data_IF_521469217402
#
_entry.id   IF_521469217402
#
_cell.length_a   1.000
_cell.length_b   1.000
_cell.length_c   1.000
_cell.angle_alpha   90.00
_cell.angle_beta   90.00
_cell.angle_gamma   90.00
#
_symmetry.space_group_name_H-M   'P 1'
#
loop_
_entity.id
_entity.type
_entity.pdbx_description
1 polymer ?
#
# COMPACT_ATOMS: atom_id res chain seq x y z
N UNK A 1 12.92 10.73 16.85
CA UNK A 1 13.04 9.89 16.03
C UNK A 1 14.27 9.73 15.38
N UNK A 2 15.41 8.59 15.35
CA UNK A 2 16.68 8.35 14.82
C UNK A 2 15.80 7.35 13.11
N UNK A 3 17.02 7.64 12.67
CA UNK A 3 16.96 6.55 11.40
C UNK A 3 16.29 5.18 11.74
N UNK A 4 17.49 4.31 12.37
CA UNK A 4 17.22 3.21 12.44
C UNK A 4 16.06 2.51 13.28
N UNK A 5 15.35 3.73 14.37
CA UNK A 5 14.03 3.85 14.75
C UNK A 5 12.81 3.89 13.86
N UNK A 6 13.32 4.68 12.53
CA UNK A 6 11.97 4.80 11.95
C UNK A 6 11.97 3.49 10.98
N UNK A 7 13.16 3.31 10.58
CA UNK A 7 13.32 1.45 9.62
C UNK A 7 12.57 0.70 10.46
N UNK A 8 12.58 0.28 11.60
CA UNK A 8 12.09 -0.76 12.54
C UNK A 8 10.66 -0.07 12.36
N UNK A 9 9.91 0.94 12.67
CA UNK A 9 8.65 1.19 13.14
C UNK A 9 7.61 1.87 12.07
N UNK A 10 7.86 2.22 11.12
CA UNK A 10 7.52 2.43 10.12
C UNK A 10 7.56 1.29 8.66
N UNK A 11 9.02 0.67 8.42
CA UNK A 11 9.16 0.27 7.43
C UNK A 11 9.00 -1.36 7.77
N UNK A 12 9.68 -1.79 9.04
CA UNK A 12 9.21 -3.27 9.32
C UNK A 12 7.86 -3.41 9.79
N UNK A 13 8.13 -2.63 11.10
CA UNK A 13 6.40 -2.45 11.53
C UNK A 13 5.32 -2.40 11.39
N UNK A 14 4.99 -1.10 10.19
CA UNK A 14 3.81 -0.97 9.93
C UNK A 14 3.34 -1.36 8.63
N UNK A 15 4.94 -1.16 7.34
CA UNK A 15 4.56 -1.01 6.06
C UNK A 15 4.63 -3.06 5.80
N UNK A 16 5.58 -3.12 6.74
CA UNK A 16 5.86 -4.82 5.90
C UNK A 16 4.96 -5.66 6.81
N UNK A 17 4.39 -5.64 8.16
CA UNK A 17 3.60 -6.34 9.08
C UNK A 17 2.06 -5.56 8.42
N UNK A 18 1.47 -4.85 8.18
CA UNK A 18 0.28 -4.78 7.49
C UNK A 18 0.15 -5.85 5.93
N UNK A 19 1.35 -5.61 5.24
CA UNK A 19 1.29 -6.30 4.33
C UNK A 19 1.16 -7.90 4.88
N UNK A 20 1.87 -8.64 5.45
CA UNK A 20 1.37 -9.69 6.30
C UNK A 20 0.14 -9.96 6.35
N UNK A 21 -0.17 -9.26 7.37
CA UNK A 21 -1.51 -8.64 8.21
C UNK A 21 -2.48 -9.13 7.03
N UNK A 22 -2.82 -8.45 5.84
CA UNK A 22 -3.85 -8.61 4.26
C UNK A 22 -3.32 -9.40 4.07
N UNK A 23 -2.44 -10.29 3.92
CA UNK A 23 -1.99 -11.72 3.41
C UNK A 23 -2.87 -12.47 3.54
N UNK A 24 -3.32 -12.76 4.54
CA UNK A 24 -4.62 -14.28 4.79
C UNK A 24 -5.81 -13.69 4.19
N UNK A 25 -6.25 -12.12 4.04
CA UNK A 25 -7.90 -12.15 3.82
C UNK A 25 -7.55 -12.82 2.35
N UNK A 26 -9.06 -13.45 2.30
CA UNK A 26 -9.37 -14.23 1.00
C UNK A 26 -11.01 -13.58 1.04
N UNK A 27 -10.98 -14.03 0.01
CA UNK A 27 -12.75 -13.82 -0.90
C UNK A 27 -13.61 -14.51 0.12
N UNK A 28 -14.72 -14.48 0.49
CA UNK A 28 -15.47 -15.11 1.20
C UNK A 28 -16.21 -16.05 -0.09
N UNK A 29 -16.75 -17.12 0.53
CA UNK A 29 -17.27 -18.18 -0.43
C UNK A 29 -18.64 -17.09 -1.75
N UNK A 30 -18.14 -17.85 -2.84
CA UNK A 30 -19.72 -17.16 -4.11
C UNK A 30 -18.94 -15.67 -4.16
N UNK A 31 -17.92 -15.05 -3.50
CA UNK A 31 -17.54 -13.81 -4.00
C UNK A 31 -16.54 -13.60 -5.24
N UNK A 32 -16.70 -12.37 -6.22
CA UNK A 32 -15.82 -12.88 -7.26
C UNK A 32 -14.47 -11.64 -7.46
N UNK A 33 -14.52 -10.65 -6.21
CA UNK A 33 -13.99 -9.22 -6.26
C UNK A 33 -13.49 -8.95 -5.12
N UNK A 34 -12.95 -8.59 -4.40
CA UNK A 34 -12.14 -8.27 -2.75
C UNK A 34 -10.90 -8.54 -2.53
N UNK A 35 -10.73 -8.98 -0.97
CA UNK A 35 -9.86 -9.22 -0.22
C UNK A 35 -8.24 -9.16 -0.19
N UNK A 36 -9.12 -6.92 0.18
CA UNK A 36 -7.61 -5.96 -0.33
C UNK A 36 -6.48 -6.90 -1.07
N UNK A 37 -6.63 -6.33 -2.50
CA UNK A 37 -5.47 -6.66 -3.16
C UNK A 37 -5.33 -5.36 -3.59
N UNK A 38 -6.08 -4.45 -3.84
CA UNK A 38 -5.49 -3.32 -4.21
C UNK A 38 -4.95 -2.38 -2.97
N UNK A 39 -5.26 -2.29 -2.47
CA UNK A 39 -4.68 -1.97 -0.68
C UNK A 39 -3.41 -1.88 -0.68
N UNK A 40 -3.40 -3.89 -0.86
CA UNK A 40 -2.05 -4.30 -0.80
C UNK A 40 -0.64 -3.65 -1.81
N UNK A 41 -1.38 -3.98 -3.21
CA UNK A 41 -0.93 -3.12 -3.97
C UNK A 41 -0.09 -1.55 -3.61
N UNK A 42 -0.94 -1.08 -3.50
CA UNK A 42 -1.23 0.67 -2.84
C UNK A 42 -0.25 0.73 -1.55
N UNK A 43 0.44 -0.25 -0.60
CA UNK A 43 1.08 -0.17 0.16
C UNK A 43 2.36 -0.49 -0.49
N UNK A 44 2.37 -1.89 -1.17
CA UNK A 44 4.08 -1.62 -1.63
C UNK A 44 4.34 -0.75 -2.28
N UNK A 45 3.91 0.15 -3.33
CA UNK A 45 4.26 1.11 -4.61
C UNK A 45 4.52 2.27 -3.56
N UNK A 46 3.65 2.15 -2.52
CA UNK A 46 3.75 3.53 -1.43
C UNK A 46 5.48 3.43 -0.65
N UNK A 47 5.49 1.99 -0.23
CA UNK A 47 6.70 1.50 0.36
C UNK A 47 8.08 2.02 -0.87
N UNK A 48 7.81 1.44 -1.90
CA UNK A 48 8.78 1.68 -3.17
C UNK A 48 9.43 3.26 -3.38
N UNK A 49 8.42 4.09 -3.15
CA UNK A 49 8.52 5.30 -3.34
C UNK A 49 9.58 6.12 -1.70
N UNK A 50 9.03 5.87 -0.92
CA UNK A 50 9.68 5.95 0.15
C UNK A 50 10.93 5.71 0.41
N UNK A 51 11.33 4.05 0.03
CA UNK A 51 12.62 3.27 0.12
C UNK A 51 13.20 4.18 -0.85
N UNK A 52 12.60 4.38 -2.37
CA UNK A 52 13.10 5.29 -3.62
C UNK A 52 13.98 6.43 -2.65
N UNK A 53 13.11 6.99 -2.10
CA UNK A 53 13.60 8.27 -1.46
C UNK A 53 14.82 8.32 -0.70
N UNK A 54 14.67 7.30 -0.02
CA UNK A 54 16.02 6.86 1.07
C UNK A 54 17.22 6.82 0.51
N UNK A 55 16.92 5.32 -0.69
CA UNK A 55 18.60 5.41 -1.00
C UNK A 55 18.69 5.95 -2.51
N UNK A 56 18.14 7.45 -2.57
CA UNK A 56 18.55 8.23 -3.75
C UNK A 56 19.68 8.84 -3.52
N UNK A 57 20.64 8.78 -4.04
CA UNK A 57 21.53 9.84 -4.25
C UNK A 57 21.37 11.20 -3.94
N UNK A 58 20.64 11.65 -5.09
CA UNK A 58 20.01 12.95 -5.52
C UNK A 58 19.04 13.61 -3.74
N UNK A 59 19.58 14.97 -4.27
CA UNK A 59 18.75 15.74 -2.81
C UNK A 59 17.17 15.16 -2.86
N UNK A 60 16.76 15.43 -1.65
CA UNK A 60 15.26 15.41 -1.68
C UNK A 60 14.57 16.41 -2.26
N UNK A 61 13.26 16.33 -3.16
CA UNK A 61 12.63 17.18 -3.93
C UNK A 61 11.18 16.27 -4.16
N UNK A 62 10.24 16.96 -3.46
CA UNK A 62 8.88 16.92 -3.55
C UNK A 62 8.15 16.70 -4.79
N UNK A 63 8.88 17.11 -6.03
CA UNK A 63 8.21 17.25 -7.20
C UNK A 63 8.94 16.24 -8.23
N UNK A 64 9.87 15.34 -7.64
CA UNK A 64 10.82 14.28 -8.33
C UNK A 64 10.20 12.99 -7.94
N UNK A 65 9.04 12.16 -7.36
CA UNK A 65 8.65 10.80 -7.47
C UNK A 65 9.02 10.15 -7.66
N UNK A 66 8.65 10.18 -9.00
CA UNK A 66 8.86 8.95 -10.59
C UNK A 66 10.27 8.57 -10.37
N UNK A 67 11.07 9.51 -10.67
CA UNK A 67 12.09 9.01 -10.71
C UNK A 67 12.99 8.20 -9.65
N UNK A 68 13.08 8.64 -8.22
CA UNK A 68 13.20 7.81 -7.06
C UNK A 68 12.04 6.64 -6.82
N UNK A 69 10.90 6.78 -7.20
CA UNK A 69 10.06 5.52 -7.55
C UNK A 69 11.17 4.08 -8.44
N UNK A 70 11.42 4.94 -9.39
CA UNK A 70 11.91 3.96 -10.31
C UNK A 70 13.00 3.31 -9.54
N UNK A 71 14.41 4.09 -8.82
CA UNK A 71 15.53 4.32 -8.37
C UNK A 71 15.59 2.92 -8.06
N UNK A 72 14.51 2.75 -6.58
CA UNK A 72 14.37 1.67 -5.70
C UNK A 72 13.83 0.33 -6.53
N UNK A 73 12.55 0.65 -7.67
CA UNK A 73 12.28 -0.41 -8.20
C UNK A 73 13.45 -0.90 -8.90
N UNK A 74 14.47 -0.76 -9.98
CA UNK A 74 15.13 -0.98 -11.17
C UNK A 74 16.39 -1.12 -9.75
N UNK A 75 16.81 -0.81 -9.29
CA UNK A 75 17.98 -1.25 -8.23
C UNK A 75 17.72 -2.17 -7.13
N UNK A 76 17.07 -2.43 -6.63
CA UNK A 76 16.86 -3.25 -5.73
C UNK A 76 15.46 -4.26 -5.49
N UNK A 77 14.23 -3.67 -6.40
CA UNK A 77 13.11 -4.80 -6.56
C UNK A 77 13.19 -5.91 -7.95
N UNK A 78 13.62 -5.26 -8.97
CA UNK A 78 13.16 -5.75 -10.22
C UNK A 78 15.17 -6.11 -10.77
N UNK A 79 16.01 -6.09 -9.99
CA UNK A 79 17.10 -6.02 -10.26
C UNK A 79 17.48 -7.10 -11.51
N UNK A 80 17.09 -8.09 -11.38
CA UNK A 80 17.02 -9.34 -12.60
C UNK A 80 16.10 -9.43 -13.49
N UNK A 81 15.00 -8.45 -13.64
CA UNK A 81 14.23 -8.82 -14.38
C UNK A 81 13.81 -7.30 -15.30
N UNK A 82 14.76 -7.44 -16.48
CA UNK A 82 14.81 -5.90 -17.01
C UNK A 82 13.48 -5.72 -17.93
N UNK A 83 12.21 -6.38 -18.42
CA UNK A 83 11.26 -6.38 -18.52
C UNK A 83 10.20 -5.45 -17.87
N UNK A 84 10.23 -6.13 -16.14
CA UNK A 84 9.34 -5.60 -15.32
C UNK A 84 9.80 -4.07 -14.95
N UNK A 85 11.91 -4.11 -15.27
CA UNK A 85 12.09 -2.53 -14.37
C UNK A 85 11.28 -1.50 -15.46
N UNK A 86 11.21 -1.75 -16.79
CA UNK A 86 10.35 -1.08 -17.96
C UNK A 86 8.84 -0.52 -17.12
N UNK A 87 8.24 -1.05 -16.24
CA UNK A 87 6.89 -1.03 -15.74
C UNK A 87 6.88 -0.11 -14.64
N UNK A 88 8.01 0.47 -14.29
CA UNK A 88 8.25 1.55 -13.61
C UNK A 88 7.43 2.63 -12.90
N UNK A 89 7.25 3.37 -14.18
CA UNK A 89 6.60 4.82 -14.64
C UNK A 89 5.22 3.89 -14.76
N UNK A 90 5.00 3.59 -15.08
CA UNK A 90 3.59 2.86 -15.32
C UNK A 90 2.44 2.73 -14.13
N UNK A 91 3.04 1.72 -13.17
CA UNK A 91 2.82 1.06 -11.38
C UNK A 91 3.27 2.41 -11.10
N UNK A 92 3.73 3.84 -11.63
CA UNK A 92 3.84 4.86 -10.61
C UNK A 92 2.70 5.78 -10.58
N UNK A 93 2.50 5.80 -11.95
CA UNK A 93 1.14 6.75 -12.65
C UNK A 93 0.01 5.90 -12.01
N UNK A 94 -0.41 4.51 -12.11
CA UNK A 94 -1.35 4.01 -11.84
C UNK A 94 -1.81 4.11 -10.33
N UNK A 95 -0.77 4.12 -9.07
CA UNK A 95 -0.77 4.18 -7.99
C UNK A 95 -0.96 6.13 -7.32
N UNK A 96 -0.51 7.02 -8.36
CA UNK A 96 -0.38 8.34 -7.99
C UNK A 96 -1.92 9.23 -8.89
N UNK A 97 -1.69 8.53 -9.72
CA UNK A 97 -3.48 9.23 -10.61
C UNK A 97 -4.27 8.29 -10.49
N UNK A 98 -3.98 7.08 -10.46
CA UNK A 98 -5.19 6.20 -10.73
C UNK A 98 -6.04 5.86 -8.66
N UNK A 99 -5.02 5.45 -8.52
CA UNK A 99 -6.12 4.78 -7.02
C UNK A 99 -5.87 5.68 -6.01
N UNK A 100 -4.66 6.71 -6.02
CA UNK A 100 -4.64 7.24 -4.99
C UNK A 100 -5.87 8.52 -5.35
N UNK A 101 -5.65 9.36 -6.34
CA UNK A 101 -6.29 10.60 -6.59
C UNK A 101 -7.46 10.28 -7.22
N UNK A 102 -8.02 9.11 -8.19
CA UNK A 102 -9.04 9.33 -9.04
C UNK A 102 -10.25 8.17 -8.39
N UNK A 103 -9.45 7.06 -7.59
CA UNK A 103 -10.02 5.79 -7.13
C UNK A 103 -10.81 5.19 -8.49
N UNK A 104 -10.08 5.04 -9.50
CA UNK A 104 -10.08 4.50 -10.86
C UNK A 104 -9.59 3.53 -11.16
N UNK A 105 -10.19 2.31 -11.21
CA UNK A 105 -9.26 1.06 -11.15
C UNK A 105 -8.84 1.22 -13.18
N UNK A 106 -7.33 1.77 -13.13
CA UNK A 106 -7.01 2.04 -14.74
C UNK A 106 -7.66 0.32 -15.63
N UNK A 107 -8.36 0.56 -16.52
CA UNK A 107 -9.02 -0.65 -17.26
C UNK A 107 -7.68 -1.52 -17.89
N UNK A 108 -6.29 -0.75 -18.07
CA UNK A 108 -5.15 -1.69 -18.08
C UNK A 108 -4.59 -2.35 -17.25
N UNK A 109 -5.00 -2.04 -16.14
CA UNK A 109 -4.57 -3.14 -14.47
C UNK A 109 -5.02 -3.86 -13.89
N UNK A 110 -5.12 -5.10 -13.77
CA UNK A 110 -5.86 -6.17 -13.32
C UNK A 110 -4.82 -6.80 -11.59
N UNK A 111 -5.70 -6.31 -11.06
CA UNK A 111 -5.39 -7.08 -9.32
C UNK A 111 -5.52 -8.79 -9.23
N UNK A 112 -4.68 -9.17 -8.97
CA UNK A 112 -5.11 -10.48 -8.27
C UNK A 112 -4.47 -10.88 -7.04
N UNK A 113 -5.01 -12.13 -6.54
CA UNK A 113 -4.56 -12.85 -5.32
C UNK A 113 -4.40 -14.16 -5.30
N UNK A 114 -3.90 -14.69 -6.33
CA UNK A 114 -3.70 -15.97 -6.72
C UNK A 114 -2.07 -16.59 -6.44
N UNK A 115 -1.50 -15.92 -6.33
CA UNK A 115 0.11 -16.00 -6.13
C UNK A 115 0.46 -16.71 -7.71
N UNK A 116 -0.01 -15.53 -8.73
CA UNK A 116 0.14 -15.90 -9.78
C UNK A 116 2.07 -16.38 -10.27
N UNK A 117 2.97 -16.76 -10.49
CA UNK A 117 4.45 -16.88 -10.78
C UNK A 117 4.52 -15.90 -11.95
N UNK A 118 3.45 -15.82 -13.18
CA UNK A 118 3.36 -15.11 -14.00
C UNK A 118 3.55 -13.23 -13.47
N UNK A 119 2.92 -13.03 -12.51
CA UNK A 119 3.26 -11.38 -11.56
C UNK A 119 3.72 -10.79 -13.18
N UNK A 120 3.22 -9.45 -12.73
CA UNK A 120 3.39 -8.06 -13.67
C UNK A 120 4.06 -8.66 -14.88
N UNK A 121 3.19 -9.49 -15.35
CA UNK A 121 2.95 -9.59 -17.05
C UNK A 121 1.39 -8.99 -18.25
N UNK A 122 1.84 -8.43 -19.19
CA UNK A 122 0.69 -8.21 -20.00
C UNK A 122 0.04 -9.52 -20.72
N UNK A 123 -1.29 -9.51 -20.15
CA UNK A 123 -2.04 -10.22 -20.83
C UNK A 123 -2.17 -10.56 -22.19
N UNK A 124 -2.21 -11.91 -23.06
CA UNK A 124 -1.45 -11.42 -24.41
C UNK A 124 -3.32 -11.38 -25.50
N UNK A 125 -4.46 -11.72 -23.94
CA UNK A 125 -5.47 -11.38 -24.61
C UNK A 125 -6.38 -10.39 -24.51
N UNK A 126 -6.09 -9.71 -23.37
CA UNK A 126 -6.48 -8.54 -23.00
C UNK A 126 -5.77 -6.71 -23.02
N UNK A 127 -4.57 -7.41 -23.05
CA UNK A 127 -3.68 -6.37 -23.38
C UNK A 127 -3.81 -5.46 -21.99
N UNK A 128 -4.07 -5.88 -20.90
CA UNK A 128 -4.18 -6.16 -19.28
C UNK A 128 -2.79 -6.29 -18.84
N UNK A 129 -2.06 -5.54 -17.67
CA UNK A 129 -1.52 -5.81 -17.17
C UNK A 129 -1.96 -6.83 -15.66
N UNK A 130 -1.63 -7.91 -15.28
CA UNK A 130 -1.98 -8.49 -14.29
C UNK A 130 -0.77 -8.18 -13.68
N UNK A 131 -1.10 -7.42 -11.89
CA UNK A 131 -0.71 -7.83 -10.88
C UNK A 131 -1.18 -8.47 -10.00
N UNK A 132 -0.62 -9.47 -9.31
CA UNK A 132 -0.53 -11.10 -8.26
C UNK A 132 -0.35 -9.78 -7.03
N UNK A 133 -1.35 -9.06 -6.40
CA UNK A 133 -0.60 -8.76 -5.02
C UNK A 133 0.17 -9.17 -4.06
N UNK A 134 -0.57 -11.10 -4.19
CA UNK A 134 0.69 -11.40 -3.20
C UNK A 134 2.28 -11.76 -3.24
N UNK A 135 2.10 -11.82 -4.70
CA UNK A 135 3.41 -12.14 -5.12
C UNK A 135 4.34 -10.62 -5.31
N UNK A 136 3.60 -9.71 -5.29
CA UNK A 136 4.14 -8.44 -5.18
C UNK A 136 4.97 -8.25 -3.99
N UNK A 137 3.85 -8.49 -2.58
CA UNK A 137 4.24 -8.14 -1.16
C UNK A 137 5.14 -8.85 -1.31
N UNK A 138 5.10 -10.20 -1.56
CA UNK A 138 6.38 -11.10 -1.20
C UNK A 138 7.84 -10.74 -1.85
N UNK A 139 7.98 -10.16 -2.86
CA UNK A 139 8.87 -9.43 -3.52
C UNK A 139 9.28 -8.34 -2.94
N UNK A 140 8.77 -7.45 -2.44
CA UNK A 140 8.84 -6.53 -1.84
C UNK A 140 9.48 -6.56 -0.74
N UNK A 141 8.71 -7.52 -0.09
CA UNK A 141 9.54 -8.21 1.67
C UNK A 141 10.88 -8.32 1.61
N UNK A 142 11.18 -9.30 0.28
CA UNK A 142 12.25 -9.73 -0.53
C UNK A 142 13.54 -8.84 -0.42
N UNK A 143 12.89 -7.87 -1.27
CA UNK A 143 13.91 -7.23 -1.69
C UNK A 143 14.49 -5.70 -0.48
N UNK A 144 13.64 -5.97 -0.06
CA UNK A 144 13.80 -5.41 1.72
C UNK A 144 15.04 -5.85 2.15
N UNK A 145 14.60 -7.01 2.70
CA UNK A 145 15.33 -7.75 3.60
C UNK A 145 16.46 -8.31 3.05
N UNK A 146 16.57 -9.13 2.12
CA UNK A 146 17.63 -10.04 1.08
C UNK A 146 18.54 -8.95 0.31
N UNK A 147 18.31 -7.40 0.11
CA UNK A 147 18.72 -6.52 -1.06
C UNK A 147 19.32 -5.52 -0.05
N UNK A 148 18.23 -4.97 0.37
CA UNK A 148 18.57 -2.65 1.22
C UNK A 148 19.09 -3.03 2.50
N UNK A 149 18.37 -3.94 2.92
CA UNK A 149 18.75 -3.78 4.04
C UNK A 149 20.12 -4.42 4.62
N UNK A 150 20.70 -5.53 4.62
CA UNK A 150 22.00 -5.73 4.61
C UNK A 150 23.24 -4.74 4.32
N UNK A 151 22.89 -4.08 2.98
CA UNK A 151 23.62 -2.94 2.49
C UNK A 151 23.66 -1.63 3.78
N UNK A 152 22.86 -1.47 4.25
CA UNK A 152 22.73 -0.02 5.04
C UNK A 152 23.85 -0.05 6.50
N UNK A 153 24.63 0.43 5.40
CA UNK A 153 26.05 0.33 6.40
C UNK A 153 26.82 1.75 5.83
N UNK A 154 27.74 2.27 6.49
CA UNK A 154 29.18 3.54 6.30
C UNK A 154 28.33 4.35 5.60
N UNK A 155 29.14 4.83 4.19
CA UNK A 155 28.83 6.09 3.96
C UNK A 155 27.03 6.01 3.10
N UNK A 156 26.57 4.74 3.10
CA UNK A 156 25.60 4.32 2.28
C UNK A 156 24.42 4.79 3.69
N UNK A 157 24.45 4.30 4.51
CA UNK A 157 23.63 4.62 6.00
C UNK A 157 23.82 6.20 6.04
N UNK A 158 24.75 6.76 5.86
CA UNK A 158 24.14 8.60 6.42
C UNK A 158 23.99 9.40 4.99
N UNK A 159 24.36 8.57 4.36
CA UNK A 159 23.23 9.59 2.92
C UNK A 159 21.37 9.48 3.14
N UNK A 160 21.60 7.71 3.65
CA UNK A 160 19.79 7.67 3.86
C UNK A 160 19.52 8.10 4.71
N UNK A 161 20.18 8.59 6.08
CA UNK A 161 19.67 9.21 7.26
C UNK A 161 19.42 11.28 6.58
N UNK A 162 20.37 11.97 5.79
CA UNK A 162 20.03 12.74 4.89
C UNK A 162 19.28 13.04 4.67
N UNK A 163 18.87 12.12 3.50
CA UNK A 163 17.80 11.73 2.65
C UNK A 163 16.65 11.83 4.12
N UNK A 164 16.58 10.58 4.93
CA UNK A 164 15.43 11.07 5.69
C UNK A 164 15.10 12.34 6.39
N UNK A 165 16.45 13.50 6.72
CA UNK A 165 16.24 14.09 7.67
C UNK A 165 15.57 15.33 6.58
N UNK A 166 15.90 15.41 5.25
CA UNK A 166 15.38 16.41 4.44
C UNK A 166 13.61 15.70 4.43
N UNK A 167 13.48 15.00 3.91
CA UNK A 167 12.29 14.89 3.52
C UNK A 167 10.91 14.85 4.83
N UNK A 168 11.64 14.71 6.24
CA UNK A 168 11.32 15.39 7.07
C UNK A 168 10.46 16.58 7.52
N UNK A 169 12.08 17.42 6.84
CA UNK A 169 11.89 18.73 7.30
C UNK A 169 11.10 19.32 6.18
N UNK A 170 11.32 19.04 4.78
CA UNK A 170 9.67 19.11 3.73
C UNK A 170 8.57 18.66 4.01
N UNK A 171 8.07 17.69 4.60
CA UNK A 171 6.57 17.43 5.13
C UNK A 171 6.59 18.51 6.76
N UNK A 172 7.60 18.87 7.45
CA UNK A 172 7.36 20.04 8.30
C UNK A 172 7.18 21.54 7.61
N UNK A 173 7.87 21.86 6.77
CA UNK A 173 7.79 22.99 6.09
C UNK A 173 6.42 23.08 5.57
N UNK A 174 6.00 21.81 4.86
CA UNK A 174 4.54 22.09 4.15
C UNK A 174 3.39 22.29 5.19
N UNK A 175 3.36 21.07 6.43
CA UNK A 175 2.40 21.56 7.18
C UNK A 175 2.07 22.67 7.92
N UNK A 176 3.22 23.48 7.44
CA UNK A 176 3.50 25.20 9.04
C UNK A 176 2.78 25.80 7.61
N UNK A 177 3.28 25.81 6.36
CA UNK A 177 2.87 26.27 5.50
C UNK A 177 1.32 26.04 5.21
N UNK A 178 0.82 24.81 5.29
CA UNK A 178 -0.98 24.67 5.13
C UNK A 178 -1.42 25.58 6.33
N UNK A 179 -1.01 25.67 7.42
CA UNK A 179 -1.76 25.92 8.84
C UNK A 179 -1.92 27.57 8.93
N UNK A 180 -1.22 28.09 7.91
CA UNK A 180 -0.74 29.79 7.68
C UNK A 180 -1.89 30.18 6.88
N UNK A 181 -2.56 29.30 5.98
CA UNK A 181 -3.21 29.42 5.22
C UNK A 181 -4.29 29.12 5.81
N UNK A 182 -4.46 28.26 6.76
CA UNK A 182 -5.77 27.88 7.23
C UNK A 182 -6.83 29.18 8.00
N UNK A 183 -5.53 29.61 9.00
CA UNK A 183 -5.88 30.85 9.60
C UNK A 183 -6.27 31.88 9.06
N UNK A 184 -6.04 31.91 7.88
CA UNK A 184 -6.72 33.20 7.25
C UNK A 184 -8.01 32.87 6.56
N UNK A 185 -8.50 31.91 6.81
CA UNK A 185 -10.02 31.75 6.60
C UNK A 185 -10.70 32.64 7.57
N UNK A 186 -11.48 33.89 7.30
CA UNK A 186 -12.11 34.72 7.65
C UNK A 186 -13.39 33.61 8.36
N UNK A 187 -13.62 33.61 9.78
CA UNK A 187 -14.63 32.55 10.55
C UNK A 187 -15.92 33.37 10.10
N UNK A 188 -16.51 32.98 9.14
CA UNK A 188 -18.03 33.18 8.93
C UNK A 188 -18.56 32.85 10.04
N UNK A 189 -18.84 33.65 11.16
CA UNK A 189 -19.50 34.07 11.93
C UNK A 189 -21.75 33.96 11.33
N UNK A 190 -21.66 32.83 10.37
CA UNK A 190 -22.64 32.15 10.04
C UNK A 190 -23.13 31.64 11.71
N UNK A 191 -24.70 32.79 11.72
CA UNK A 191 -25.39 32.51 13.20
C UNK A 191 -25.50 30.67 12.81
N UNK A 192 -25.13 29.98 13.82
CA UNK A 192 -25.05 28.86 14.25
C UNK A 192 -26.21 28.73 15.84
N UNK A 193 -27.56 30.23 15.53
CA UNK A 193 -28.00 29.78 16.28
C UNK A 193 -29.55 28.68 15.87
N UNK A 194 -29.51 28.00 16.54
CA UNK A 194 -30.82 26.67 16.46
C UNK A 194 -30.75 25.95 15.48
N UNK A 195 -30.38 25.00 15.62
CA UNK A 195 -30.66 23.66 14.78
C UNK A 195 -29.74 22.36 15.27
N UNK A 196 -29.62 22.65 16.84
CA UNK A 196 -29.34 21.41 17.09
C UNK A 196 -30.52 20.26 17.27
N UNK A 197 -31.00 19.73 15.37
CA UNK A 197 -31.38 18.14 15.97
C UNK A 197 -31.16 17.12 17.14
N UNK A 198 -31.86 16.70 17.63
CA UNK A 198 -31.80 15.48 18.68
C UNK A 198 -30.75 14.34 17.92
N UNK A 199 -30.18 14.08 18.70
CA UNK A 199 -29.06 13.10 18.28
C UNK A 199 -29.91 11.47 17.78
N UNK A 200 -29.52 11.70 16.33
CA UNK A 200 -30.30 10.43 15.90
C UNK A 200 -30.58 9.49 16.97
N UNK A 201 -31.80 8.27 17.44
CA UNK A 201 -31.60 7.36 18.01
C UNK A 201 -30.90 6.23 17.12
N UNK A 202 -29.64 6.33 17.93
CA UNK A 202 -29.04 4.97 17.62
C UNK A 202 -29.74 3.80 18.15
N UNK A 203 -30.08 2.92 17.23
CA UNK A 203 -31.03 1.43 17.20
C UNK A 203 -29.59 1.05 17.67
N UNK A 204 -29.56 0.17 18.65
CA UNK A 204 -28.19 -0.82 19.22
C UNK A 204 -28.26 -1.98 18.21
N UNK A 205 -26.93 -1.92 16.97
CA UNK A 205 -27.18 -3.14 16.50
C UNK A 205 -27.31 -4.37 17.26
N UNK A 206 -28.59 -5.16 16.85
CA UNK A 206 -29.17 -6.42 17.17
C UNK A 206 -28.15 -7.78 17.08
N UNK A 207 -27.20 -8.07 18.08
CA UNK A 207 -26.31 -8.81 18.07
C UNK A 207 -27.18 -9.53 17.28
N UNK A 208 -26.74 -10.50 16.08
CA UNK A 208 -27.51 -11.73 15.32
C UNK A 208 -27.15 -12.91 16.93
N UNK A 209 -28.37 -13.72 16.90
CA UNK A 209 -28.22 -14.84 17.86
C UNK A 209 -26.92 -15.59 17.03
N UNK A 210 -26.23 -16.16 18.35
CA UNK A 210 -25.17 -17.03 17.82
C UNK A 210 -25.82 -18.37 17.47
N UNK A 211 -25.79 -18.93 16.01
CA UNK A 211 -26.14 -20.14 15.47
C UNK A 211 -25.74 -21.31 16.40
N UNK A 212 -26.99 -21.47 17.03
CA UNK A 212 -26.75 -23.06 17.58
C UNK A 212 -26.75 -24.37 16.36
N UNK A 213 -25.11 -24.29 16.53
CA UNK A 213 -24.54 -25.78 15.41
C UNK A 213 -25.55 -27.19 15.94
N UNK A 214 -26.84 -27.27 15.25
CA UNK A 214 -27.40 -28.40 15.29
C UNK A 214 -26.68 -29.18 14.22
N UNK A 215 -25.58 -30.26 14.73
CA UNK A 215 -25.06 -31.08 14.39
C UNK A 215 -25.78 -32.33 14.11
N UNK A 216 -26.46 -32.03 12.69
CA UNK A 216 -27.52 -33.32 11.99
C UNK A 216 -26.48 -34.54 11.76
N UNK A 217 -26.32 -35.68 12.61
CA UNK A 217 -25.54 -36.92 11.95
C UNK A 217 -26.48 -37.36 11.14
N UNK A 218 -26.34 -37.19 9.63
CA UNK A 218 -26.88 -38.10 8.93
C UNK A 218 -25.64 -38.75 7.80
N UNK A 219 -25.86 -40.14 8.56
CA UNK A 219 -25.47 -41.25 7.29
C UNK A 219 -24.60 -41.56 6.75
N UNK A 220 -23.71 -42.11 6.76
CA UNK A 220 -22.49 -42.55 5.57
C UNK A 220 -23.20 -43.88 5.16
N UNK A 221 -23.36 -43.49 3.90
CA UNK A 221 -24.29 -45.06 3.22
C UNK A 221 -22.84 -45.81 2.68
N UNK A 222 -23.04 -47.52 2.92
CA UNK A 222 -22.02 -48.56 2.85
C UNK A 222 -21.96 -48.70 1.04
N UNK A 223 -20.59 -48.61 0.50
CA UNK A 223 -20.53 -48.74 -1.00
C UNK A 223 -20.58 -50.38 -0.99
N UNK A 224 -21.31 -51.33 -0.17
CA UNK A 224 -20.97 -52.81 -0.47
C UNK A 224 -21.94 -53.63 -0.04
N UNK A 225 -23.77 -53.57 -0.54
CA UNK A 225 -24.36 -54.13 -0.82
C UNK A 225 -25.19 -53.74 -2.08
#
# INVERSE_FOLDING_TARGET
>A
MTFDAYLEQFIEGYLLEDLNSMAPISLAEGKRYGAVGYPMVMTVLSGVEVLGVLTSRAKFNSENGADRFGEYWRNYLYTDRPAVQRLDSLMYEFVRHGLAHSFMTMPMIRVTKYRDPGHLHRSPTSNVICVDALTLAEEFAQAYWRRLRPTIAGEFKINMETRFKEMREAHWQERQGKMHKVAKVPVRTAAFDNALLPPPKINSPSVPPLYSTNVSTTGFDDPNK
#
